data_IF_003478691375
#
_entry.id   IF_003478691375
#
_cell.length_a   1.000
_cell.length_b   1.000
_cell.length_c   1.000
_cell.angle_alpha   90.00
_cell.angle_beta   90.00
_cell.angle_gamma   90.00
#
_symmetry.space_group_name_H-M   'P 1'
#
loop_
_entity.id
_entity.type
_entity.pdbx_description
1 polymer ?
2 branched ?
3 non-polymer ?
4 non-polymer ?
5 non-polymer ?
6 non-polymer ?
7 water ?
#
# COMPACT_ATOMS: atom_id res chain seq x y z
N UNK A 1 -16.36 6.78 2.02
CA UNK A 1 -15.95 5.92 3.16
C UNK A 1 -15.33 6.82 4.22
N UNK A 2 -15.50 6.45 5.47
CA UNK A 2 -14.71 7.06 6.57
C UNK A 2 -13.24 6.78 6.27
N UNK A 3 -12.45 7.80 6.55
CA UNK A 3 -10.99 7.79 6.35
C UNK A 3 -10.31 8.28 7.60
N UNK A 4 -9.07 7.90 7.78
CA UNK A 4 -8.28 8.31 8.90
C UNK A 4 -8.53 7.53 10.18
N UNK A 5 -9.20 6.39 10.09
CA UNK A 5 -9.48 5.50 11.26
C UNK A 5 -8.75 4.21 11.08
N UNK A 6 -8.00 3.78 12.08
CA UNK A 6 -7.19 2.56 12.00
C UNK A 6 -7.32 1.72 13.24
N UNK A 7 -7.41 0.40 13.08
CA UNK A 7 -7.39 -0.48 14.24
C UNK A 7 -5.99 -1.05 14.40
N UNK A 8 -5.34 -0.67 15.51
CA UNK A 8 -4.03 -1.17 15.88
C UNK A 8 -4.19 -2.38 16.82
N UNK A 9 -3.16 -3.19 16.97
CA UNK A 9 -3.16 -4.10 18.11
C UNK A 9 -3.28 -3.32 19.42
N UNK A 10 -3.93 -3.92 20.43
CA UNK A 10 -4.16 -3.27 21.70
C UNK A 10 -2.85 -2.96 22.43
N UNK A 11 -2.89 -1.88 23.19
CA UNK A 11 -1.83 -1.53 24.16
C UNK A 11 -0.45 -1.57 23.50
N UNK A 12 -0.40 -1.04 22.27
CA UNK A 12 0.83 -1.01 21.52
C UNK A 12 1.31 0.41 21.26
N UNK A 13 2.62 0.60 21.42
CA UNK A 13 3.25 1.88 21.14
C UNK A 13 3.29 2.13 19.64
N UNK A 14 2.98 3.35 19.23
CA UNK A 14 3.09 3.75 17.82
C UNK A 14 3.62 5.17 17.74
N UNK A 15 4.29 5.48 16.64
CA UNK A 15 4.67 6.84 16.36
C UNK A 15 3.69 7.53 15.45
N UNK A 16 3.51 8.83 15.65
CA UNK A 16 2.66 9.66 14.84
C UNK A 16 3.42 10.90 14.50
N UNK A 17 3.50 11.25 13.22
CA UNK A 17 4.30 12.36 12.68
C UNK A 17 3.45 13.11 11.67
N UNK A 18 3.40 14.44 11.79
CA UNK A 18 2.60 15.24 10.90
C UNK A 18 3.46 16.27 10.19
N UNK A 19 3.19 16.50 8.91
CA UNK A 19 3.91 17.37 8.03
C UNK A 19 2.90 18.34 7.44
N UNK A 20 3.31 19.59 7.24
CA UNK A 20 2.45 20.61 6.61
C UNK A 20 2.89 21.09 5.26
N UNK A 21 1.92 21.30 4.35
CA UNK A 21 2.18 21.79 2.95
C UNK A 21 1.03 22.61 2.46
N UNK A 22 0.83 23.78 3.05
CA UNK A 22 -0.32 24.64 2.80
C UNK A 22 -0.07 26.05 3.30
N UNK A 23 -0.74 27.03 2.69
CA UNK A 23 -0.73 28.37 3.26
C UNK A 23 -1.45 28.44 4.59
N UNK A 24 -2.39 27.54 4.82
CA UNK A 24 -3.20 27.54 6.01
C UNK A 24 -2.51 26.88 7.18
N UNK A 25 -2.73 27.37 8.39
CA UNK A 25 -2.27 26.75 9.60
C UNK A 25 -3.11 25.46 9.80
N UNK A 26 -2.40 24.34 9.95
CA UNK A 26 -3.01 23.03 10.09
C UNK A 26 -3.13 22.66 11.58
N UNK A 27 -4.26 22.05 11.95
CA UNK A 27 -4.46 21.46 13.28
C UNK A 27 -4.75 20.00 13.11
N UNK A 28 -3.93 19.13 13.69
CA UNK A 28 -4.12 17.68 13.60
C UNK A 28 -4.48 17.18 14.96
N UNK A 29 -5.65 16.56 15.09
CA UNK A 29 -6.06 15.94 16.33
C UNK A 29 -5.92 14.44 16.22
N UNK A 30 -5.32 13.82 17.23
CA UNK A 30 -5.12 12.38 17.33
C UNK A 30 -6.05 11.91 18.46
N UNK A 31 -6.97 11.02 18.11
CA UNK A 31 -7.88 10.44 19.05
C UNK A 31 -7.59 8.96 19.21
N UNK A 32 -7.42 8.48 20.42
CA UNK A 32 -7.19 7.08 20.70
C UNK A 32 -8.38 6.63 21.53
N UNK A 33 -9.10 5.65 21.03
CA UNK A 33 -10.36 5.17 21.67
C UNK A 33 -11.26 6.33 22.04
N UNK A 34 -11.43 7.26 21.10
CA UNK A 34 -12.39 8.37 21.20
C UNK A 34 -12.03 9.43 22.22
N UNK A 35 -10.77 9.47 22.63
CA UNK A 35 -10.25 10.51 23.52
C UNK A 35 -9.07 11.21 22.84
N UNK A 36 -9.04 12.54 22.87
CA UNK A 36 -7.90 13.28 22.30
C UNK A 36 -6.67 12.99 23.13
N UNK A 37 -5.58 12.59 22.48
CA UNK A 37 -4.29 12.33 23.16
C UNK A 37 -3.14 13.15 22.59
N UNK A 38 -3.35 13.81 21.46
CA UNK A 38 -2.36 14.75 20.94
C UNK A 38 -3.00 15.73 20.01
N UNK A 39 -2.46 16.97 19.93
CA UNK A 39 -2.87 17.95 19.01
C UNK A 39 -1.64 18.58 18.47
N UNK A 40 -1.51 18.63 17.17
CA UNK A 40 -0.36 19.28 16.52
C UNK A 40 -0.85 20.47 15.74
N UNK A 41 -0.11 21.59 15.82
CA UNK A 41 -0.44 22.78 15.11
C UNK A 41 0.79 23.36 14.43
N UNK A 42 0.65 23.77 13.20
CA UNK A 42 1.73 24.45 12.54
C UNK A 42 1.44 24.85 11.13
N UNK A 43 2.33 25.66 10.52
CA UNK A 43 2.15 26.12 9.12
C UNK A 43 3.47 25.97 8.39
N UNK A 44 3.42 25.41 7.20
CA UNK A 44 4.53 25.31 6.28
C UNK A 44 4.03 25.05 4.89
N UNK A 45 4.72 25.57 3.89
CA UNK A 45 4.57 25.10 2.52
C UNK A 45 5.76 24.29 2.05
N UNK A 46 6.56 23.79 2.99
CA UNK A 46 7.78 23.06 2.70
C UNK A 46 7.98 21.83 3.55
N UNK A 47 6.89 21.19 3.87
CA UNK A 47 6.94 19.87 4.53
C UNK A 47 7.50 19.89 5.95
N UNK A 48 7.39 21.02 6.66
CA UNK A 48 7.89 21.06 8.03
C UNK A 48 7.13 20.07 8.89
N UNK A 49 7.85 19.44 9.82
CA UNK A 49 7.24 18.56 10.82
C UNK A 49 6.59 19.39 11.88
N UNK A 50 5.28 19.28 11.99
CA UNK A 50 4.51 20.09 12.95
C UNK A 50 4.17 19.28 14.18
N UNK A 51 4.58 18.03 14.24
CA UNK A 51 4.45 17.21 15.45
C UNK A 51 4.97 15.82 15.24
N UNK A 52 5.55 15.23 16.26
CA UNK A 52 5.98 13.84 16.26
C UNK A 52 5.94 13.37 17.71
N UNK A 53 5.24 12.29 17.95
CA UNK A 53 5.00 11.78 19.33
C UNK A 53 4.95 10.28 19.27
N UNK A 54 5.21 9.67 20.40
CA UNK A 54 4.96 8.26 20.66
C UNK A 54 3.75 8.13 21.55
N UNK A 55 2.78 7.35 21.13
CA UNK A 55 1.52 7.11 21.86
C UNK A 55 1.23 5.66 21.99
N UNK A 56 0.23 5.33 22.80
CA UNK A 56 -0.17 3.95 23.03
C UNK A 56 -1.61 3.76 22.55
N UNK A 57 -1.85 2.66 21.82
CA UNK A 57 -3.17 2.41 21.20
C UNK A 57 -4.27 2.00 22.19
N UNK A 58 -3.90 1.68 23.45
CA UNK A 58 -4.91 1.41 24.51
C UNK A 58 -5.71 0.16 24.24
N UNK A 59 -6.82 -0.03 25.02
CA UNK A 59 -7.49 -1.33 24.95
C UNK A 59 -8.17 -1.65 23.63
N UNK A 60 -8.80 -0.60 23.08
CA UNK A 60 -9.57 -0.80 21.87
C UNK A 60 -8.75 -0.76 20.57
N UNK A 61 -7.56 -0.21 20.65
CA UNK A 61 -6.66 -0.03 19.48
C UNK A 61 -7.13 0.95 18.46
N UNK A 62 -8.13 1.73 18.73
CA UNK A 62 -8.70 2.66 17.73
C UNK A 62 -7.94 3.94 17.69
N UNK A 63 -7.36 4.24 16.52
CA UNK A 63 -6.65 5.48 16.30
C UNK A 63 -7.37 6.25 15.21
N UNK A 64 -7.75 7.48 15.48
CA UNK A 64 -8.42 8.33 14.52
C UNK A 64 -7.71 9.67 14.37
N UNK A 65 -7.45 10.06 13.14
CA UNK A 65 -6.85 11.36 12.80
C UNK A 65 -7.90 12.31 12.22
N UNK A 66 -7.96 13.52 12.74
CA UNK A 66 -8.83 14.55 12.23
C UNK A 66 -7.96 15.78 11.92
N UNK A 67 -8.24 16.45 10.83
CA UNK A 67 -7.45 17.62 10.43
C UNK A 67 -8.39 18.76 10.15
N UNK A 68 -8.08 19.94 10.67
CA UNK A 68 -8.84 21.12 10.45
C UNK A 68 -7.94 22.35 10.22
N UNK A 69 -8.50 23.31 9.52
CA UNK A 69 -7.82 24.59 9.26
C UNK A 69 -8.81 25.67 9.70
N UNK A 70 -8.42 26.45 10.71
CA UNK A 70 -9.31 27.51 11.31
C UNK A 70 -10.69 26.95 11.69
N UNK A 71 -10.68 25.76 12.28
CA UNK A 71 -11.92 25.07 12.62
C UNK A 71 -12.72 24.34 11.51
N UNK A 72 -12.34 24.46 10.24
CA UNK A 72 -13.03 23.77 9.15
C UNK A 72 -12.33 22.40 8.90
N UNK A 73 -13.11 21.33 8.89
CA UNK A 73 -12.58 19.99 8.66
C UNK A 73 -12.06 19.83 7.21
N UNK A 74 -10.84 19.33 7.10
CA UNK A 74 -10.27 18.95 5.79
C UNK A 74 -10.82 17.59 5.39
N UNK A 75 -10.88 17.38 4.10
CA UNK A 75 -11.26 16.08 3.53
C UNK A 75 -10.04 15.13 3.64
N UNK A 76 -10.29 13.90 4.07
CA UNK A 76 -9.20 12.93 4.33
C UNK A 76 -9.16 11.81 3.32
N UNK A 77 -7.96 11.28 3.11
CA UNK A 77 -7.74 10.02 2.39
C UNK A 77 -6.73 9.22 3.21
N UNK A 78 -6.85 7.88 3.19
CA UNK A 78 -5.99 7.05 4.05
C UNK A 78 -5.87 5.63 3.57
N UNK A 79 -4.86 4.94 4.05
CA UNK A 79 -4.67 3.49 3.84
C UNK A 79 -3.64 3.00 4.82
N UNK A 80 -3.64 1.69 5.05
CA UNK A 80 -2.64 1.01 5.89
C UNK A 80 -1.83 0.07 4.96
N UNK A 81 -0.51 0.00 5.16
CA UNK A 81 0.37 -0.91 4.43
C UNK A 81 1.26 -1.64 5.42
N UNK A 82 1.46 -2.93 5.19
CA UNK A 82 2.30 -3.78 6.01
C UNK A 82 3.38 -4.38 5.15
N UNK A 83 4.61 -4.20 5.59
CA UNK A 83 5.79 -4.73 4.93
C UNK A 83 6.40 -5.86 5.78
N UNK A 84 6.88 -6.89 5.07
CA UNK A 84 7.53 -8.05 5.73
C UNK A 84 6.63 -8.71 6.81
N UNK A 85 5.34 -8.56 6.64
CA UNK A 85 4.35 -9.08 7.62
C UNK A 85 4.53 -8.56 9.04
N UNK A 86 5.19 -7.41 9.19
CA UNK A 86 5.54 -6.92 10.53
C UNK A 86 5.54 -5.42 10.65
N UNK A 87 5.97 -4.71 9.65
CA UNK A 87 6.19 -3.27 9.74
C UNK A 87 4.95 -2.58 9.17
N UNK A 88 4.28 -1.81 10.03
CA UNK A 88 3.02 -1.18 9.69
C UNK A 88 3.11 0.32 9.52
N UNK A 89 2.46 0.83 8.47
CA UNK A 89 2.26 2.24 8.22
C UNK A 89 0.79 2.52 8.07
N UNK A 90 0.30 3.50 8.79
CA UNK A 90 -1.07 4.01 8.58
C UNK A 90 -0.87 5.45 8.08
N UNK A 91 -1.41 5.75 6.92
CA UNK A 91 -1.09 6.95 6.12
C UNK A 91 -2.33 7.79 5.92
N UNK A 92 -2.18 9.08 6.17
CA UNK A 92 -3.30 10.01 5.97
C UNK A 92 -2.83 11.23 5.15
N UNK A 93 -3.63 11.57 4.16
CA UNK A 93 -3.54 12.88 3.48
C UNK A 93 -4.82 13.66 3.74
N UNK A 94 -4.69 14.98 3.59
CA UNK A 94 -5.82 15.87 3.85
C UNK A 94 -5.80 17.05 2.89
N UNK A 95 -7.01 17.50 2.51
CA UNK A 95 -7.18 18.58 1.54
C UNK A 95 -8.04 19.67 2.18
N UNK A 96 -7.47 20.87 2.23
CA UNK A 96 -8.10 22.08 2.83
C UNK A 96 -8.71 23.00 1.80
N UNK A 97 -8.57 22.73 0.50
CA UNK A 97 -9.02 23.68 -0.52
C UNK A 97 -9.45 22.94 -1.80
N UNK A 98 -9.00 23.40 -2.96
CA UNK A 98 -9.50 22.97 -4.23
C UNK A 98 -8.56 22.18 -5.14
N UNK A 99 -7.26 22.17 -4.84
CA UNK A 99 -6.31 21.65 -5.80
C UNK A 99 -6.15 20.15 -5.72
N UNK A 100 -6.70 19.54 -4.68
CA UNK A 100 -6.68 18.08 -4.52
C UNK A 100 -5.30 17.46 -4.52
N UNK A 101 -4.34 18.19 -3.93
CA UNK A 101 -3.03 17.63 -3.70
C UNK A 101 -2.99 16.71 -2.47
N UNK A 102 -3.94 16.88 -1.56
CA UNK A 102 -4.10 16.02 -0.38
C UNK A 102 -2.84 15.95 0.49
N UNK A 103 -1.99 16.97 0.43
CA UNK A 103 -0.74 17.01 1.23
C UNK A 103 -0.75 18.12 2.28
N UNK A 104 -1.91 18.77 2.48
CA UNK A 104 -1.95 20.02 3.25
C UNK A 104 -1.52 19.78 4.68
N UNK A 105 -2.03 18.68 5.26
CA UNK A 105 -1.37 18.04 6.39
C UNK A 105 -1.26 16.57 5.99
N UNK A 106 -0.07 16.00 6.11
CA UNK A 106 0.21 14.57 5.90
C UNK A 106 0.50 13.97 7.24
N UNK A 107 -0.10 12.84 7.57
CA UNK A 107 0.14 12.19 8.85
C UNK A 107 0.59 10.77 8.61
N UNK A 108 1.71 10.38 9.22
CA UNK A 108 2.24 9.02 9.12
C UNK A 108 2.27 8.45 10.51
N UNK A 109 1.69 7.26 10.65
CA UNK A 109 1.66 6.46 11.87
C UNK A 109 2.48 5.22 11.59
N UNK A 110 3.41 4.85 12.49
CA UNK A 110 4.19 3.65 12.32
C UNK A 110 4.28 2.80 13.58
N UNK A 111 4.23 1.49 13.39
CA UNK A 111 4.44 0.54 14.49
C UNK A 111 4.91 -0.77 13.92
N UNK A 112 5.51 -1.67 14.72
CA UNK A 112 5.88 -1.50 16.13
C UNK A 112 7.12 -0.68 16.27
N UNK A 113 7.35 -0.21 17.48
CA UNK A 113 8.55 0.57 17.84
C UNK A 113 9.54 -0.33 18.59
N UNK A 114 10.75 0.20 18.85
CA UNK A 114 11.74 -0.48 19.67
C UNK A 114 12.71 -1.32 18.94
N UNK B 1 14.57 -9.43 -4.27
CA UNK B 1 14.45 -8.25 -5.17
C UNK B 1 15.18 -7.07 -4.57
N UNK B 2 15.69 -6.21 -5.43
CA UNK B 2 16.22 -4.90 -4.95
C UNK B 2 15.08 -4.14 -4.28
N UNK B 3 15.44 -3.50 -3.19
CA UNK B 3 14.49 -2.71 -2.37
C UNK B 3 15.09 -1.38 -2.06
N UNK B 4 14.24 -0.41 -1.74
CA UNK B 4 14.67 0.92 -1.41
C UNK B 4 14.97 1.83 -2.58
N UNK B 5 14.60 1.43 -3.81
CA UNK B 5 14.82 2.21 -4.99
C UNK B 5 13.47 2.66 -5.55
N UNK B 6 13.31 3.94 -5.83
CA UNK B 6 12.05 4.50 -6.29
C UNK B 6 12.27 5.46 -7.46
N UNK B 7 11.37 5.41 -8.45
CA UNK B 7 11.41 6.36 -9.54
C UNK B 7 10.35 7.44 -9.24
N UNK B 8 10.79 8.66 -9.01
CA UNK B 8 9.95 9.81 -8.82
C UNK B 8 9.78 10.57 -10.17
N UNK B 9 8.75 11.41 -10.28
CA UNK B 9 8.75 12.34 -11.40
C UNK B 9 10.01 13.20 -11.34
N UNK B 10 10.53 13.65 -12.48
CA UNK B 10 11.75 14.44 -12.56
C UNK B 10 11.58 15.80 -11.92
N UNK B 11 12.69 16.31 -11.38
CA UNK B 11 12.82 17.69 -10.90
C UNK B 11 11.71 18.08 -9.92
N UNK B 12 11.39 17.14 -9.03
CA UNK B 12 10.26 17.28 -8.12
C UNK B 12 10.77 17.29 -6.65
N UNK B 13 10.23 18.21 -5.85
CA UNK B 13 10.60 18.28 -4.42
C UNK B 13 9.99 17.09 -3.70
N UNK B 14 10.70 16.53 -2.75
CA UNK B 14 10.16 15.45 -1.91
C UNK B 14 10.76 15.58 -0.51
N UNK B 15 10.03 15.08 0.46
CA UNK B 15 10.56 14.96 1.82
C UNK B 15 11.08 13.60 2.12
N UNK B 16 12.12 13.53 2.90
CA UNK B 16 12.64 12.27 3.42
C UNK B 16 12.82 12.39 4.92
N UNK B 17 12.30 11.44 5.65
CA UNK B 17 12.30 11.40 7.12
C UNK B 17 12.73 10.01 7.56
N UNK B 18 13.68 9.93 8.51
CA UNK B 18 14.18 8.68 9.03
C UNK B 18 13.94 8.59 10.53
N UNK B 19 13.48 7.41 10.97
CA UNK B 19 13.25 7.08 12.37
C UNK B 19 14.10 5.94 12.79
N UNK B 20 14.57 5.90 14.06
CA UNK B 20 15.36 4.76 14.55
C UNK B 20 14.67 4.00 15.70
N UNK B 21 14.80 2.67 15.61
CA UNK B 21 14.26 1.75 16.62
C UNK B 21 15.15 0.54 16.83
N UNK B 22 16.32 0.75 17.44
CA UNK B 22 17.33 -0.29 17.54
C UNK B 22 18.35 0.12 18.59
N UNK B 23 19.01 -0.88 19.19
CA UNK B 23 20.21 -0.64 20.01
C UNK B 23 21.39 -0.15 19.19
N UNK B 24 21.42 -0.50 17.91
CA UNK B 24 22.51 -0.11 17.02
C UNK B 24 22.35 1.30 16.46
N UNK B 25 23.47 2.00 16.27
CA UNK B 25 23.45 3.31 15.66
C UNK B 25 23.25 3.15 14.15
N UNK B 26 22.21 3.78 13.66
CA UNK B 26 21.79 3.67 12.26
C UNK B 26 22.42 4.76 11.39
N UNK B 27 22.82 4.41 10.19
CA UNK B 27 23.25 5.38 9.14
C UNK B 27 22.37 5.21 7.93
N UNK B 28 21.69 6.26 7.57
CA UNK B 28 20.78 6.25 6.42
C UNK B 28 21.42 7.14 5.37
N UNK B 29 21.70 6.59 4.18
CA UNK B 29 22.21 7.36 3.04
C UNK B 29 21.08 7.54 2.03
N UNK B 30 20.90 8.75 1.53
CA UNK B 30 19.92 9.06 0.48
C UNK B 30 20.67 9.43 -0.78
N UNK B 31 20.46 8.64 -1.84
CA UNK B 31 21.11 8.86 -3.12
C UNK B 31 20.09 9.32 -4.14
N UNK B 32 20.34 10.41 -4.81
CA UNK B 32 19.51 10.96 -5.86
C UNK B 32 20.30 10.93 -7.16
N UNK B 33 19.81 10.16 -8.13
CA UNK B 33 20.58 9.92 -9.37
C UNK B 33 22.02 9.54 -9.11
N UNK B 34 22.20 8.63 -8.16
CA UNK B 34 23.49 8.00 -7.80
C UNK B 34 24.47 8.92 -7.13
N UNK B 35 24.03 10.05 -6.63
CA UNK B 35 24.86 10.97 -5.81
C UNK B 35 24.31 11.06 -4.40
N UNK B 36 25.16 10.89 -3.38
CA UNK B 36 24.73 10.92 -1.98
C UNK B 36 24.44 12.36 -1.62
N UNK B 37 23.16 12.65 -1.32
CA UNK B 37 22.67 14.02 -1.06
C UNK B 37 22.21 14.24 0.36
N UNK B 38 22.11 13.18 1.14
CA UNK B 38 21.85 13.29 2.56
C UNK B 38 22.35 12.07 3.28
N UNK B 39 22.83 12.27 4.49
CA UNK B 39 23.25 11.18 5.35
C UNK B 39 22.77 11.48 6.75
N UNK B 40 22.05 10.54 7.34
CA UNK B 40 21.51 10.72 8.70
C UNK B 40 22.09 9.62 9.57
N UNK B 41 22.57 9.96 10.78
CA UNK B 41 23.11 8.99 11.71
C UNK B 41 22.49 9.26 13.08
N UNK B 42 22.08 8.21 13.80
CA UNK B 42 21.54 8.39 15.12
C UNK B 42 21.13 7.09 15.72
N UNK B 43 20.82 7.15 17.01
CA UNK B 43 20.41 5.94 17.78
C UNK B 43 19.22 6.22 18.67
N UNK B 44 18.21 5.36 18.59
CA UNK B 44 17.02 5.44 19.43
C UNK B 44 16.36 4.08 19.45
N UNK B 45 15.81 3.70 20.61
CA UNK B 45 14.84 2.63 20.65
C UNK B 45 13.41 3.11 20.83
N UNK B 46 13.15 4.37 20.53
CA UNK B 46 11.85 4.99 20.76
C UNK B 46 11.43 5.88 19.60
N UNK B 47 11.80 5.47 18.38
CA UNK B 47 11.27 6.13 17.17
C UNK B 47 11.73 7.55 16.97
N UNK B 48 12.88 7.93 17.55
CA UNK B 48 13.31 9.29 17.32
C UNK B 48 13.59 9.54 15.85
N UNK B 49 13.32 10.76 15.45
CA UNK B 49 13.63 11.25 14.11
C UNK B 49 15.14 11.51 14.05
N UNK B 50 15.85 10.74 13.24
CA UNK B 50 17.29 10.96 13.09
C UNK B 50 17.63 11.80 11.88
N UNK B 51 16.66 12.16 11.04
CA UNK B 51 16.86 13.12 9.97
C UNK B 51 15.57 13.44 9.27
N UNK B 52 15.43 14.66 8.81
CA UNK B 52 14.34 15.06 7.91
C UNK B 52 14.85 16.16 7.01
N UNK B 53 14.61 16.02 5.71
CA UNK B 53 15.14 16.99 4.72
C UNK B 53 14.21 17.07 3.57
N UNK B 54 14.26 18.17 2.84
CA UNK B 54 13.60 18.36 1.57
C UNK B 54 14.65 18.35 0.45
N UNK B 55 14.44 17.51 -0.54
CA UNK B 55 15.33 17.29 -1.64
C UNK B 55 14.63 17.43 -2.97
N UNK B 56 15.39 17.50 -4.07
CA UNK B 56 14.82 17.53 -5.41
C UNK B 56 15.25 16.24 -6.16
N UNK B 57 14.31 15.57 -6.83
CA UNK B 57 14.56 14.28 -7.53
C UNK B 57 15.48 14.36 -8.78
N UNK B 58 15.69 15.59 -9.28
CA UNK B 58 16.60 15.80 -10.41
C UNK B 58 16.13 15.17 -11.69
N UNK B 59 17.03 15.09 -12.68
CA UNK B 59 16.58 14.71 -14.03
C UNK B 59 16.03 13.30 -14.13
N UNK B 60 16.75 12.36 -13.49
CA UNK B 60 16.44 10.96 -13.62
C UNK B 60 15.33 10.48 -12.69
N UNK B 61 15.04 11.25 -11.67
CA UNK B 61 14.03 10.89 -10.64
C UNK B 61 14.41 9.72 -9.78
N UNK B 62 15.64 9.25 -9.81
CA UNK B 62 15.98 8.02 -9.08
C UNK B 62 16.34 8.36 -7.66
N UNK B 63 15.59 7.78 -6.70
CA UNK B 63 15.87 7.94 -5.29
C UNK B 63 16.15 6.56 -4.69
N UNK B 64 17.31 6.40 -4.04
CA UNK B 64 17.70 5.15 -3.43
C UNK B 64 18.06 5.37 -1.97
N UNK B 65 17.54 4.54 -1.09
CA UNK B 65 17.83 4.57 0.34
C UNK B 65 18.71 3.36 0.66
N UNK B 66 19.81 3.61 1.38
CA UNK B 66 20.67 2.54 1.88
C UNK B 66 20.81 2.72 3.38
N UNK B 67 20.82 1.64 4.15
CA UNK B 67 20.93 1.70 5.59
C UNK B 67 22.03 0.78 6.08
N UNK B 68 22.89 1.31 6.95
CA UNK B 68 23.98 0.48 7.52
C UNK B 68 24.12 0.71 9.04
N UNK B 69 24.64 -0.31 9.70
CA UNK B 69 24.93 -0.24 11.14
C UNK B 69 26.38 -0.72 11.32
N UNK B 70 27.23 0.19 11.83
CA UNK B 70 28.65 -0.15 12.04
C UNK B 70 29.29 -0.67 10.74
N UNK B 71 28.94 -0.05 9.63
CA UNK B 71 29.43 -0.43 8.33
C UNK B 71 28.82 -1.64 7.63
N UNK B 72 27.88 -2.33 8.29
CA UNK B 72 27.24 -3.50 7.65
C UNK B 72 25.89 -3.03 7.09
N UNK B 73 25.65 -3.42 5.85
CA UNK B 73 24.34 -3.14 5.20
C UNK B 73 23.18 -3.89 5.84
N UNK B 74 22.14 -3.15 6.18
CA UNK B 74 20.91 -3.75 6.70
C UNK B 74 20.09 -4.26 5.53
N UNK B 75 19.31 -5.27 5.82
CA UNK B 75 18.39 -5.80 4.84
C UNK B 75 17.18 -4.86 4.72
N UNK B 76 16.74 -4.59 3.50
CA UNK B 76 15.65 -3.63 3.27
C UNK B 76 14.39 -4.28 2.79
N UNK B 77 13.26 -3.62 3.10
CA UNK B 77 11.96 -3.91 2.48
C UNK B 77 11.34 -2.56 2.13
N UNK B 78 10.57 -2.53 1.05
CA UNK B 78 10.01 -1.22 0.57
C UNK B 78 8.80 -1.40 -0.29
N UNK B 79 8.03 -0.35 -0.41
CA UNK B 79 6.87 -0.28 -1.33
C UNK B 79 6.55 1.20 -1.53
N UNK B 80 5.81 1.50 -2.59
CA UNK B 80 5.26 2.83 -2.88
C UNK B 80 3.75 2.71 -2.83
N UNK B 81 3.08 3.70 -2.24
CA UNK B 81 1.61 3.77 -2.17
C UNK B 81 1.14 5.12 -2.60
N UNK B 82 0.12 5.13 -3.44
CA UNK B 82 -0.43 6.39 -3.96
C UNK B 82 -1.90 6.48 -3.54
N UNK B 83 -2.26 7.60 -2.89
CA UNK B 83 -3.64 7.91 -2.47
C UNK B 83 -4.25 9.04 -3.29
N UNK B 84 -5.54 8.87 -3.59
CA UNK B 84 -6.25 9.89 -4.38
C UNK B 84 -5.61 10.21 -5.71
N UNK B 85 -4.89 9.20 -6.25
CA UNK B 85 -4.16 9.33 -7.52
C UNK B 85 -3.19 10.50 -7.57
N UNK B 86 -2.72 10.94 -6.41
CA UNK B 86 -1.89 12.14 -6.32
C UNK B 86 -0.85 12.13 -5.20
N UNK B 87 -1.21 11.60 -4.04
CA UNK B 87 -0.36 11.72 -2.85
C UNK B 87 0.51 10.45 -2.75
N UNK B 88 1.81 10.61 -2.81
CA UNK B 88 2.75 9.49 -2.89
C UNK B 88 3.54 9.32 -1.63
N UNK B 89 3.70 8.06 -1.24
CA UNK B 89 4.57 7.64 -0.13
C UNK B 89 5.49 6.54 -0.64
N UNK B 90 6.79 6.70 -0.44
CA UNK B 90 7.74 5.63 -0.69
C UNK B 90 8.29 5.24 0.67
N UNK B 91 8.15 3.97 1.01
CA UNK B 91 8.34 3.46 2.37
C UNK B 91 9.43 2.42 2.45
N UNK B 92 10.31 2.55 3.44
CA UNK B 92 11.44 1.64 3.62
C UNK B 92 11.50 1.19 5.07
N UNK B 93 11.59 -0.13 5.26
CA UNK B 93 12.04 -0.68 6.54
C UNK B 93 13.38 -1.33 6.39
N UNK B 94 14.03 -1.54 7.54
CA UNK B 94 15.36 -2.15 7.52
C UNK B 94 15.57 -2.99 8.76
N UNK B 95 16.36 -4.06 8.56
CA UNK B 95 16.63 -5.04 9.64
C UNK B 95 18.16 -5.19 9.79
N UNK B 96 18.60 -4.89 11.00
CA UNK B 96 20.04 -4.95 11.31
C UNK B 96 20.48 -6.23 12.06
N UNK B 97 19.56 -7.09 12.39
CA UNK B 97 19.86 -8.26 13.22
C UNK B 97 18.94 -9.41 12.87
N UNK B 98 18.41 -10.08 13.89
CA UNK B 98 17.71 -11.35 13.69
C UNK B 98 16.23 -11.34 13.99
N UNK B 99 15.70 -10.31 14.65
CA UNK B 99 14.29 -10.36 15.09
C UNK B 99 13.24 -10.09 13.98
N UNK B 100 13.69 -9.57 12.85
CA UNK B 100 12.82 -9.32 11.69
C UNK B 100 11.68 -8.37 11.97
N UNK B 101 11.91 -7.40 12.83
CA UNK B 101 10.95 -6.33 13.02
C UNK B 101 10.98 -5.29 11.89
N UNK B 102 12.10 -5.22 11.18
CA UNK B 102 12.26 -4.30 10.04
C UNK B 102 11.99 -2.83 10.37
N UNK B 103 12.11 -2.43 11.62
CA UNK B 103 11.90 -1.04 12.02
C UNK B 103 13.18 -0.30 12.46
N UNK B 104 14.33 -0.98 12.25
CA UNK B 104 15.55 -0.54 12.96
C UNK B 104 15.96 0.87 12.49
N UNK B 105 15.84 1.07 11.19
CA UNK B 105 15.67 2.44 10.62
C UNK B 105 14.45 2.33 9.71
N UNK B 106 13.52 3.26 9.87
CA UNK B 106 12.34 3.41 9.01
C UNK B 106 12.47 4.68 8.23
N UNK B 107 12.24 4.64 6.93
CA UNK B 107 12.39 5.87 6.11
C UNK B 107 11.11 6.08 5.35
N UNK B 108 10.61 7.30 5.43
CA UNK B 108 9.39 7.72 4.71
C UNK B 108 9.77 8.86 3.77
N UNK B 109 9.43 8.70 2.51
CA UNK B 109 9.56 9.71 1.47
C UNK B 109 8.18 10.11 1.04
N UNK B 110 7.92 11.40 0.93
CA UNK B 110 6.58 11.89 0.55
C UNK B 110 6.69 12.96 -0.51
N UNK B 111 5.74 12.94 -1.45
CA UNK B 111 5.59 14.00 -2.45
C UNK B 111 4.18 13.96 -2.98
N UNK B 112 3.68 15.03 -3.59
CA UNK B 112 4.31 16.31 -3.79
C UNK B 112 4.30 17.12 -2.52
N UNK B 113 5.13 18.16 -2.50
CA UNK B 113 5.14 19.14 -1.43
C UNK B 113 4.47 20.45 -1.86
N UNK B 114 4.34 21.37 -0.91
CA UNK B 114 3.79 22.68 -1.19
C UNK B 114 2.33 22.86 -1.12
N UNK C 1 -12.79 12.46 -1.13
CA UNK C 1 -11.91 12.46 -2.33
C UNK C 1 -12.52 11.54 -3.37
N UNK C 2 -12.29 11.88 -4.61
CA UNK C 2 -12.56 10.95 -5.69
C UNK C 2 -11.74 9.67 -5.51
N UNK C 3 -12.39 8.55 -5.78
CA UNK C 3 -11.80 7.18 -5.65
C UNK C 3 -12.05 6.45 -6.96
N UNK C 4 -11.23 5.45 -7.21
CA UNK C 4 -11.42 4.61 -8.39
C UNK C 4 -10.86 5.17 -9.70
N UNK C 5 -10.03 6.20 -9.61
CA UNK C 5 -9.40 6.85 -10.76
C UNK C 5 -7.90 6.66 -10.65
N UNK C 6 -7.26 6.16 -11.69
CA UNK C 6 -5.83 5.90 -11.68
C UNK C 6 -5.18 6.38 -12.98
N UNK C 7 -3.96 6.92 -12.85
CA UNK C 7 -3.15 7.27 -14.03
C UNK C 7 -2.15 6.20 -14.29
N UNK C 8 -2.28 5.52 -15.42
CA UNK C 8 -1.33 4.48 -15.86
C UNK C 8 -0.37 5.10 -16.85
N UNK C 9 0.77 4.44 -17.06
CA UNK C 9 1.58 4.88 -18.20
C UNK C 9 0.79 4.79 -19.51
N UNK C 10 1.14 5.61 -20.49
CA UNK C 10 0.43 5.64 -21.76
C UNK C 10 0.63 4.35 -22.55
N UNK C 11 -0.38 4.00 -23.32
CA UNK C 11 -0.38 2.91 -24.31
C UNK C 11 0.08 1.60 -23.73
N UNK C 12 -0.36 1.32 -22.50
CA UNK C 12 0.10 0.14 -21.79
C UNK C 12 -1.03 -0.84 -21.58
N UNK C 13 -0.72 -2.11 -21.83
CA UNK C 13 -1.66 -3.20 -21.59
C UNK C 13 -1.76 -3.43 -20.07
N UNK C 14 -2.97 -3.60 -19.59
CA UNK C 14 -3.22 -3.89 -18.20
C UNK C 14 -4.37 -4.86 -18.05
N UNK C 15 -4.39 -5.56 -16.93
CA UNK C 15 -5.47 -6.48 -16.60
C UNK C 15 -6.44 -5.83 -15.62
N UNK C 16 -7.72 -6.13 -15.76
CA UNK C 16 -8.75 -5.70 -14.84
C UNK C 16 -9.61 -6.93 -14.51
N UNK C 17 -9.79 -7.18 -13.19
CA UNK C 17 -10.49 -8.39 -12.68
C UNK C 17 -11.46 -7.93 -11.59
N UNK C 18 -12.69 -8.40 -11.64
CA UNK C 18 -13.66 -8.10 -10.61
C UNK C 18 -14.19 -9.32 -9.89
N UNK C 19 -14.36 -9.21 -8.56
CA UNK C 19 -14.84 -10.26 -7.70
C UNK C 19 -16.10 -9.69 -7.05
N UNK C 20 -17.08 -10.57 -6.76
CA UNK C 20 -18.35 -10.13 -6.10
C UNK C 20 -18.49 -10.82 -4.76
N UNK C 21 -19.01 -10.08 -3.78
CA UNK C 21 -19.27 -10.58 -2.43
C UNK C 21 -20.49 -9.85 -1.87
N UNK C 22 -21.68 -10.12 -2.42
CA UNK C 22 -22.87 -9.38 -2.04
C UNK C 22 -24.10 -10.14 -2.49
N UNK C 23 -25.22 -9.88 -1.81
CA UNK C 23 -26.52 -10.35 -2.33
C UNK C 23 -26.97 -9.65 -3.58
N UNK C 24 -26.50 -8.43 -3.75
CA UNK C 24 -26.89 -7.61 -4.90
C UNK C 24 -26.10 -7.90 -6.17
N UNK C 25 -26.73 -7.74 -7.32
CA UNK C 25 -26.07 -7.91 -8.61
C UNK C 25 -25.21 -6.69 -8.85
N UNK C 26 -23.90 -6.93 -9.07
CA UNK C 26 -22.92 -5.85 -9.23
C UNK C 26 -22.76 -5.50 -10.71
N UNK C 27 -22.68 -4.19 -11.05
CA UNK C 27 -22.34 -3.72 -12.39
C UNK C 27 -21.08 -2.89 -12.22
N UNK C 28 -19.96 -3.39 -12.77
CA UNK C 28 -18.66 -2.71 -12.73
C UNK C 28 -18.45 -2.09 -14.10
N UNK C 29 -18.32 -0.77 -14.18
CA UNK C 29 -18.07 -0.08 -15.43
C UNK C 29 -16.60 0.37 -15.45
N UNK C 30 -15.90 0.10 -16.55
CA UNK C 30 -14.47 0.43 -16.71
C UNK C 30 -14.39 1.45 -17.87
N UNK C 31 -13.86 2.64 -17.55
CA UNK C 31 -13.56 3.64 -18.54
C UNK C 31 -12.07 3.81 -18.73
N UNK C 32 -11.66 3.96 -19.98
CA UNK C 32 -10.28 4.30 -20.34
C UNK C 32 -10.40 5.63 -21.07
N UNK C 33 -9.70 6.62 -20.58
CA UNK C 33 -9.79 7.99 -21.16
C UNK C 33 -11.21 8.46 -21.40
N UNK C 34 -12.04 8.24 -20.39
CA UNK C 34 -13.43 8.72 -20.33
C UNK C 34 -14.41 8.04 -21.29
N UNK C 35 -14.03 6.87 -21.79
CA UNK C 35 -14.90 6.07 -22.64
C UNK C 35 -15.08 4.70 -22.03
N UNK C 36 -16.33 4.20 -21.96
CA UNK C 36 -16.56 2.85 -21.46
C UNK C 36 -15.93 1.82 -22.39
N UNK C 37 -15.09 0.93 -21.85
CA UNK C 37 -14.45 -0.13 -22.60
C UNK C 37 -14.78 -1.53 -22.07
N UNK C 38 -15.42 -1.62 -20.91
CA UNK C 38 -15.88 -2.91 -20.37
C UNK C 38 -16.95 -2.70 -19.36
N UNK C 39 -17.88 -3.64 -19.27
CA UNK C 39 -18.88 -3.68 -18.21
C UNK C 39 -18.96 -5.09 -17.73
N UNK C 40 -18.80 -5.29 -16.44
CA UNK C 40 -18.94 -6.60 -15.84
C UNK C 40 -20.20 -6.61 -14.97
N UNK C 41 -21.07 -7.61 -15.17
CA UNK C 41 -22.33 -7.74 -14.41
C UNK C 41 -22.39 -9.14 -13.88
N UNK C 42 -22.53 -9.30 -12.57
CA UNK C 42 -22.61 -10.61 -11.97
C UNK C 42 -22.93 -10.57 -10.50
N UNK C 43 -23.15 -11.74 -9.92
CA UNK C 43 -23.57 -11.86 -8.53
C UNK C 43 -22.94 -13.05 -7.87
N UNK C 44 -22.38 -12.86 -6.68
CA UNK C 44 -21.78 -13.91 -5.85
C UNK C 44 -21.66 -13.43 -4.41
N UNK C 45 -21.91 -14.29 -3.44
CA UNK C 45 -21.50 -14.02 -2.05
C UNK C 45 -20.25 -14.80 -1.64
N UNK C 46 -19.48 -15.30 -2.61
CA UNK C 46 -18.35 -16.14 -2.32
C UNK C 46 -17.16 -15.87 -3.26
N UNK C 47 -16.97 -14.59 -3.59
CA UNK C 47 -15.76 -14.15 -4.29
C UNK C 47 -15.62 -14.65 -5.73
N UNK C 48 -16.74 -15.01 -6.34
CA UNK C 48 -16.63 -15.40 -7.75
C UNK C 48 -16.11 -14.26 -8.60
N UNK C 49 -15.37 -14.64 -9.62
CA UNK C 49 -14.89 -13.70 -10.63
C UNK C 49 -16.02 -13.38 -11.60
N UNK C 50 -16.44 -12.14 -11.64
CA UNK C 50 -17.51 -11.66 -12.55
C UNK C 50 -16.98 -10.96 -13.80
N UNK C 51 -15.67 -10.82 -13.92
CA UNK C 51 -15.09 -10.33 -15.18
C UNK C 51 -13.60 -10.30 -15.08
N UNK C 52 -12.89 -10.55 -16.18
CA UNK C 52 -11.43 -10.38 -16.27
C UNK C 52 -11.12 -10.09 -17.74
N UNK C 53 -10.41 -9.00 -17.99
CA UNK C 53 -10.13 -8.56 -19.34
C UNK C 53 -8.76 -7.88 -19.38
N UNK C 54 -8.16 -7.86 -20.56
CA UNK C 54 -6.94 -7.13 -20.87
C UNK C 54 -7.30 -5.94 -21.73
N UNK C 55 -6.87 -4.76 -21.30
CA UNK C 55 -7.21 -3.48 -21.97
C UNK C 55 -5.94 -2.67 -22.19
N UNK C 56 -6.03 -1.61 -22.97
CA UNK C 56 -4.92 -0.70 -23.23
C UNK C 56 -5.25 0.67 -22.65
N UNK C 57 -4.28 1.28 -21.98
CA UNK C 57 -4.48 2.56 -21.30
C UNK C 57 -4.54 3.76 -22.20
N UNK C 58 -4.17 3.61 -23.48
CA UNK C 58 -4.32 4.71 -24.43
C UNK C 58 -3.40 5.91 -24.12
N UNK C 59 -3.63 7.03 -24.82
CA UNK C 59 -2.70 8.17 -24.73
C UNK C 59 -2.66 8.83 -23.38
N UNK C 60 -3.83 8.94 -22.76
CA UNK C 60 -3.97 9.68 -21.50
C UNK C 60 -3.64 8.84 -20.26
N UNK C 61 -3.71 7.51 -20.41
CA UNK C 61 -3.49 6.61 -19.29
C UNK C 61 -4.54 6.59 -18.22
N UNK C 62 -5.68 7.25 -18.44
CA UNK C 62 -6.68 7.36 -17.39
C UNK C 62 -7.60 6.16 -17.34
N UNK C 63 -7.68 5.50 -16.18
CA UNK C 63 -8.56 4.33 -15.96
C UNK C 63 -9.46 4.71 -14.79
N UNK C 64 -10.78 4.57 -14.99
CA UNK C 64 -11.77 4.82 -13.93
C UNK C 64 -12.71 3.65 -13.79
N UNK C 65 -12.95 3.26 -12.52
CA UNK C 65 -13.89 2.22 -12.12
C UNK C 65 -15.09 2.83 -11.41
N UNK C 66 -16.27 2.43 -11.85
CA UNK C 66 -17.52 2.79 -11.20
C UNK C 66 -18.25 1.51 -10.90
N UNK C 67 -18.96 1.48 -9.79
CA UNK C 67 -19.74 0.29 -9.39
C UNK C 67 -21.14 0.70 -8.99
N UNK C 68 -22.14 0.01 -9.54
CA UNK C 68 -23.52 0.27 -9.17
C UNK C 68 -24.26 -1.06 -8.96
N UNK C 69 -25.34 -0.96 -8.21
CA UNK C 69 -26.22 -2.08 -7.92
C UNK C 69 -27.65 -1.57 -8.17
N UNK C 70 -28.33 -2.20 -9.13
CA UNK C 70 -29.67 -1.74 -9.60
C UNK C 70 -29.75 -0.22 -9.88
N UNK C 71 -28.72 0.27 -10.56
CA UNK C 71 -28.60 1.65 -10.90
C UNK C 71 -28.16 2.63 -9.83
N UNK C 72 -27.89 2.17 -8.60
CA UNK C 72 -27.48 3.05 -7.52
C UNK C 72 -25.99 2.90 -7.31
N UNK C 73 -25.30 4.01 -7.23
CA UNK C 73 -23.85 4.03 -7.11
C UNK C 73 -23.41 3.50 -5.74
N UNK C 74 -22.41 2.62 -5.77
CA UNK C 74 -21.72 2.17 -4.53
C UNK C 74 -20.69 3.17 -4.12
N UNK C 75 -20.41 3.20 -2.83
CA UNK C 75 -19.32 3.98 -2.28
C UNK C 75 -17.99 3.27 -2.58
N UNK C 76 -17.01 4.00 -3.05
CA UNK C 76 -15.73 3.45 -3.46
C UNK C 76 -14.60 3.82 -2.55
N UNK C 77 -13.63 2.90 -2.42
CA UNK C 77 -12.32 3.19 -1.79
C UNK C 77 -11.26 2.61 -2.71
N UNK C 78 -10.11 3.26 -2.75
CA UNK C 78 -9.05 2.80 -3.66
C UNK C 78 -7.68 3.23 -3.24
N UNK C 79 -6.68 2.57 -3.84
CA UNK C 79 -5.27 2.94 -3.69
C UNK C 79 -4.46 2.23 -4.76
N UNK C 80 -3.27 2.76 -5.03
CA UNK C 80 -2.30 2.13 -5.92
C UNK C 80 -1.07 1.75 -5.12
N UNK C 81 -0.54 0.55 -5.36
CA UNK C 81 0.67 0.00 -4.68
C UNK C 81 1.64 -0.45 -5.74
N UNK C 82 2.91 -0.10 -5.54
CA UNK C 82 4.02 -0.51 -6.44
C UNK C 82 5.04 -1.30 -5.67
N UNK C 83 5.33 -2.50 -6.18
CA UNK C 83 6.35 -3.40 -5.59
C UNK C 83 7.53 -3.48 -6.50
N UNK C 84 8.71 -3.53 -5.89
CA UNK C 84 9.97 -3.62 -6.68
C UNK C 84 10.17 -2.51 -7.74
N UNK C 85 9.56 -1.36 -7.45
CA UNK C 85 9.62 -0.25 -8.36
C UNK C 85 9.14 -0.56 -9.77
N UNK C 86 8.32 -1.59 -9.93
CA UNK C 86 7.92 -2.08 -11.27
C UNK C 86 6.53 -2.66 -11.34
N UNK C 87 6.13 -3.39 -10.34
CA UNK C 87 4.89 -4.16 -10.38
C UNK C 87 3.76 -3.35 -9.73
N UNK C 88 2.74 -3.04 -10.54
CA UNK C 88 1.67 -2.12 -10.11
C UNK C 88 0.36 -2.79 -9.90
N UNK C 89 -0.31 -2.41 -8.80
CA UNK C 89 -1.69 -2.80 -8.49
C UNK C 89 -2.50 -1.56 -8.24
N UNK C 90 -3.61 -1.44 -8.88
CA UNK C 90 -4.62 -0.42 -8.57
C UNK C 90 -5.83 -1.17 -8.04
N UNK C 91 -6.26 -0.81 -6.87
CA UNK C 91 -7.20 -1.59 -6.07
C UNK C 91 -8.41 -0.77 -5.74
N UNK C 92 -9.58 -1.39 -5.91
CA UNK C 92 -10.85 -0.79 -5.61
C UNK C 92 -11.69 -1.71 -4.75
N UNK C 93 -12.29 -1.16 -3.69
CA UNK C 93 -13.39 -1.78 -2.95
C UNK C 93 -14.62 -0.93 -3.11
N UNK C 94 -15.78 -1.55 -2.86
CA UNK C 94 -17.05 -0.86 -3.05
C UNK C 94 -18.04 -1.38 -2.04
N UNK C 95 -18.87 -0.46 -1.53
CA UNK C 95 -19.91 -0.76 -0.53
C UNK C 95 -21.29 -0.37 -1.06
N UNK C 96 -22.14 -1.37 -1.17
CA UNK C 96 -23.51 -1.19 -1.73
C UNK C 96 -24.60 -1.03 -0.69
N UNK C 97 -24.24 -1.09 0.58
CA UNK C 97 -25.25 -1.06 1.62
C UNK C 97 -24.69 -0.48 2.89
N UNK C 98 -24.88 -1.13 4.01
CA UNK C 98 -24.65 -0.55 5.33
C UNK C 98 -23.59 -1.21 6.21
N UNK C 99 -23.06 -2.38 5.84
CA UNK C 99 -22.15 -3.11 6.74
C UNK C 99 -20.69 -2.71 6.65
N UNK C 100 -20.33 -1.86 5.70
CA UNK C 100 -19.00 -1.31 5.56
C UNK C 100 -17.90 -2.39 5.39
N UNK C 101 -18.24 -3.47 4.73
CA UNK C 101 -17.22 -4.44 4.38
C UNK C 101 -16.42 -4.10 3.14
N UNK C 102 -16.98 -3.22 2.28
CA UNK C 102 -16.25 -2.71 1.11
C UNK C 102 -15.77 -3.80 0.15
N UNK C 103 -16.44 -4.96 0.17
CA UNK C 103 -16.01 -6.10 -0.69
C UNK C 103 -17.07 -6.48 -1.70
N UNK C 104 -18.11 -5.64 -1.82
CA UNK C 104 -19.28 -6.09 -2.57
C UNK C 104 -19.04 -6.31 -4.03
N UNK C 105 -18.27 -5.40 -4.61
CA UNK C 105 -17.46 -5.65 -5.80
C UNK C 105 -16.03 -5.20 -5.45
N UNK C 106 -15.04 -6.06 -5.73
CA UNK C 106 -13.61 -5.79 -5.53
C UNK C 106 -12.93 -5.82 -6.89
N UNK C 107 -12.21 -4.79 -7.24
CA UNK C 107 -11.59 -4.69 -8.59
C UNK C 107 -10.12 -4.56 -8.39
N UNK C 108 -9.38 -5.40 -9.14
CA UNK C 108 -7.95 -5.39 -9.14
C UNK C 108 -7.48 -5.13 -10.58
N UNK C 109 -6.65 -4.12 -10.69
CA UNK C 109 -6.00 -3.72 -11.95
C UNK C 109 -4.53 -3.98 -11.77
N UNK C 110 -3.90 -4.65 -12.73
CA UNK C 110 -2.47 -4.99 -12.63
C UNK C 110 -1.76 -4.67 -13.97
N UNK C 111 -0.52 -4.20 -13.80
CA UNK C 111 0.38 -3.98 -14.95
C UNK C 111 1.82 -4.00 -14.39
N UNK C 112 2.84 -4.23 -15.21
CA UNK C 112 2.73 -4.61 -16.62
C UNK C 112 2.35 -6.04 -16.78
N UNK C 113 1.93 -6.37 -17.99
CA UNK C 113 1.64 -7.73 -18.43
C UNK C 113 2.80 -8.28 -19.28
N UNK C 114 2.75 -9.58 -19.59
CA UNK C 114 3.70 -10.23 -20.51
C UNK C 114 4.92 -10.83 -19.86
N UNK D 1 14.50 -9.99 2.86
CA UNK D 1 13.41 -10.34 3.82
C UNK D 1 12.58 -11.48 3.25
N UNK D 2 12.04 -12.29 4.14
CA UNK D 2 11.02 -13.23 3.73
C UNK D 2 9.84 -12.40 3.12
N UNK D 3 9.32 -12.97 2.06
CA UNK D 3 8.18 -12.39 1.32
C UNK D 3 7.15 -13.48 1.13
N UNK D 4 5.93 -13.10 0.87
CA UNK D 4 4.86 -14.04 0.58
C UNK D 4 4.25 -14.73 1.79
N UNK D 5 4.49 -14.18 2.95
CA UNK D 5 3.92 -14.68 4.22
C UNK D 5 3.03 -13.62 4.83
N UNK D 6 1.79 -13.96 5.16
CA UNK D 6 0.84 -13.06 5.71
C UNK D 6 0.11 -13.66 6.92
N UNK D 7 -0.15 -12.81 7.94
CA UNK D 7 -1.00 -13.20 9.07
C UNK D 7 -2.39 -12.68 8.89
N UNK D 8 -3.30 -13.60 8.74
CA UNK D 8 -4.75 -13.28 8.60
C UNK D 8 -5.40 -13.44 9.96
N UNK D 9 -6.57 -12.80 10.15
CA UNK D 9 -7.37 -13.18 11.32
C UNK D 9 -7.68 -14.69 11.34
N UNK D 10 -7.80 -15.30 12.52
CA UNK D 10 -8.05 -16.71 12.68
C UNK D 10 -9.41 -17.09 12.09
N UNK D 11 -9.47 -18.30 11.55
CA UNK D 11 -10.71 -18.96 11.13
C UNK D 11 -11.52 -18.11 10.16
N UNK D 12 -10.80 -17.48 9.24
CA UNK D 12 -11.43 -16.55 8.33
C UNK D 12 -11.36 -17.07 6.89
N UNK D 13 -12.47 -16.96 6.19
CA UNK D 13 -12.52 -17.27 4.72
C UNK D 13 -11.83 -16.20 3.92
N UNK D 14 -10.98 -16.63 2.96
CA UNK D 14 -10.27 -15.68 2.11
C UNK D 14 -10.21 -16.24 0.72
N UNK D 15 -10.02 -15.34 -0.24
CA UNK D 15 -9.83 -15.72 -1.63
C UNK D 15 -8.35 -15.67 -2.00
N UNK D 16 -7.89 -16.58 -2.88
CA UNK D 16 -6.60 -16.57 -3.47
C UNK D 16 -6.72 -16.77 -4.97
N UNK D 17 -6.07 -15.86 -5.77
CA UNK D 17 -6.22 -15.81 -7.24
C UNK D 17 -4.81 -15.62 -7.81
N UNK D 18 -4.43 -16.43 -8.83
CA UNK D 18 -3.12 -16.29 -9.46
C UNK D 18 -3.25 -16.00 -10.93
N UNK D 19 -2.37 -15.15 -11.44
CA UNK D 19 -2.33 -14.70 -12.86
C UNK D 19 -0.93 -15.06 -13.36
N UNK D 20 -0.80 -15.41 -14.64
CA UNK D 20 0.51 -15.74 -15.24
C UNK D 20 0.87 -14.74 -16.36
N UNK D 21 2.17 -14.38 -16.40
CA UNK D 21 2.70 -13.45 -17.42
C UNK D 21 4.15 -13.87 -17.67
N UNK D 22 4.33 -15.00 -18.37
CA UNK D 22 5.67 -15.58 -18.55
C UNK D 22 5.62 -16.69 -19.59
N UNK D 23 6.77 -16.86 -20.25
CA UNK D 23 6.91 -18.03 -21.11
C UNK D 23 6.92 -19.34 -20.35
N UNK D 24 7.31 -19.31 -19.09
CA UNK D 24 7.44 -20.49 -18.27
C UNK D 24 6.17 -20.87 -17.61
N UNK D 25 5.96 -22.16 -17.42
CA UNK D 25 4.81 -22.65 -16.66
C UNK D 25 5.02 -22.41 -15.19
N UNK D 26 4.04 -21.72 -14.59
CA UNK D 26 4.11 -21.29 -13.18
C UNK D 26 3.45 -22.31 -12.31
N UNK D 27 4.08 -22.59 -11.16
CA UNK D 27 3.43 -23.42 -10.12
C UNK D 27 3.39 -22.63 -8.81
N UNK D 28 2.17 -22.32 -8.37
CA UNK D 28 1.93 -21.52 -7.16
C UNK D 28 1.46 -22.46 -6.08
N UNK D 29 2.24 -22.55 -5.01
CA UNK D 29 1.93 -23.36 -3.84
C UNK D 29 1.38 -22.46 -2.74
N UNK D 30 0.23 -22.88 -2.20
CA UNK D 30 -0.42 -22.14 -1.09
C UNK D 30 -0.45 -23.00 0.16
N UNK D 31 0.15 -22.48 1.23
CA UNK D 31 0.17 -23.11 2.54
C UNK D 31 -0.67 -22.28 3.50
N UNK D 32 -1.46 -22.98 4.31
CA UNK D 32 -2.20 -22.42 5.45
C UNK D 32 -1.68 -23.14 6.66
N UNK D 33 -1.19 -22.38 7.64
CA UNK D 33 -0.58 -22.94 8.84
C UNK D 33 0.40 -24.05 8.50
N UNK D 34 1.27 -23.78 7.53
CA UNK D 34 2.46 -24.64 7.17
C UNK D 34 2.06 -25.96 6.53
N UNK D 35 0.85 -26.04 5.99
CA UNK D 35 0.38 -27.20 5.24
C UNK D 35 -0.11 -26.77 3.85
N UNK D 36 0.32 -27.47 2.79
CA UNK D 36 -0.18 -27.16 1.45
C UNK D 36 -1.67 -27.43 1.34
N UNK D 37 -2.43 -26.45 0.86
CA UNK D 37 -3.88 -26.57 0.68
C UNK D 37 -4.32 -26.29 -0.73
N UNK D 38 -3.44 -25.76 -1.58
CA UNK D 38 -3.74 -25.55 -2.99
C UNK D 38 -2.52 -25.44 -3.82
N UNK D 39 -2.60 -25.85 -5.10
CA UNK D 39 -1.56 -25.70 -6.06
C UNK D 39 -2.22 -25.23 -7.32
N UNK D 40 -1.73 -24.11 -7.83
CA UNK D 40 -2.18 -23.58 -9.15
C UNK D 40 -1.06 -23.70 -10.17
N UNK D 41 -1.38 -24.18 -11.37
CA UNK D 41 -0.39 -24.39 -12.41
C UNK D 41 -0.91 -23.83 -13.71
N UNK D 42 -0.06 -23.11 -14.44
CA UNK D 42 -0.50 -22.63 -15.74
C UNK D 42 0.48 -21.76 -16.43
N UNK D 43 0.24 -21.47 -17.71
CA UNK D 43 1.14 -20.70 -18.56
C UNK D 43 0.31 -19.70 -19.34
N UNK D 44 0.75 -18.46 -19.30
CA UNK D 44 0.19 -17.38 -20.14
C UNK D 44 1.16 -16.25 -20.19
N UNK D 45 1.22 -15.56 -21.31
CA UNK D 45 1.85 -14.26 -21.39
C UNK D 45 0.86 -13.13 -21.48
N UNK D 46 -0.40 -13.36 -21.14
CA UNK D 46 -1.46 -12.38 -21.26
C UNK D 46 -2.39 -12.36 -20.05
N UNK D 47 -1.81 -12.58 -18.85
CA UNK D 47 -2.57 -12.39 -17.59
C UNK D 47 -3.68 -13.36 -17.35
N UNK D 48 -3.61 -14.51 -17.96
CA UNK D 48 -4.66 -15.52 -17.68
C UNK D 48 -4.70 -15.89 -16.19
N UNK D 49 -5.90 -16.13 -15.70
CA UNK D 49 -6.08 -16.63 -14.35
C UNK D 49 -5.80 -18.12 -14.35
N UNK D 50 -4.84 -18.53 -13.58
CA UNK D 50 -4.42 -19.94 -13.48
C UNK D 50 -4.96 -20.64 -12.26
N UNK D 51 -5.63 -19.92 -11.38
CA UNK D 51 -6.36 -20.53 -10.26
C UNK D 51 -7.09 -19.48 -9.45
N UNK D 52 -8.21 -19.85 -8.86
CA UNK D 52 -8.90 -19.01 -7.92
C UNK D 52 -9.66 -19.93 -6.98
N UNK D 53 -9.48 -19.76 -5.70
CA UNK D 53 -10.07 -20.66 -4.68
C UNK D 53 -10.44 -19.84 -3.47
N UNK D 54 -11.36 -20.36 -2.67
CA UNK D 54 -11.70 -19.86 -1.33
C UNK D 54 -11.20 -20.86 -0.31
N UNK D 55 -10.46 -20.34 0.65
CA UNK D 55 -9.82 -21.14 1.71
C UNK D 55 -10.16 -20.56 3.09
N UNK D 56 -9.80 -21.31 4.15
CA UNK D 56 -9.92 -20.82 5.52
C UNK D 56 -8.56 -20.68 6.19
N UNK D 57 -8.34 -19.56 6.89
CA UNK D 57 -7.06 -19.26 7.53
C UNK D 57 -6.73 -20.13 8.76
N UNK D 58 -7.72 -20.83 9.33
CA UNK D 58 -7.44 -21.74 10.42
C UNK D 58 -7.04 -21.05 11.72
N UNK D 59 -6.56 -21.84 12.70
CA UNK D 59 -6.31 -21.25 14.03
C UNK D 59 -5.20 -20.24 14.07
N UNK D 60 -4.14 -20.50 13.30
CA UNK D 60 -2.96 -19.66 13.35
C UNK D 60 -3.01 -18.45 12.44
N UNK D 61 -3.87 -18.51 11.44
CA UNK D 61 -3.99 -17.41 10.42
C UNK D 61 -2.86 -17.29 9.44
N UNK D 62 -1.92 -18.23 9.42
CA UNK D 62 -0.74 -18.07 8.60
C UNK D 62 -0.98 -18.53 7.17
N UNK D 63 -0.75 -17.64 6.20
CA UNK D 63 -0.84 -17.96 4.76
C UNK D 63 0.50 -17.65 4.09
N UNK D 64 1.01 -18.63 3.35
CA UNK D 64 2.29 -18.50 2.63
C UNK D 64 2.15 -18.89 1.19
N UNK D 65 2.70 -18.07 0.29
CA UNK D 65 2.78 -18.33 -1.11
C UNK D 65 4.23 -18.59 -1.54
N UNK D 66 4.40 -19.64 -2.32
CA UNK D 66 5.72 -19.98 -2.95
C UNK D 66 5.43 -20.17 -4.42
N UNK D 67 6.38 -19.74 -5.25
CA UNK D 67 6.24 -19.88 -6.70
C UNK D 67 7.47 -20.55 -7.25
N UNK D 68 7.28 -21.50 -8.17
CA UNK D 68 8.41 -22.14 -8.85
C UNK D 68 8.06 -22.35 -10.32
N UNK D 69 9.12 -22.44 -11.12
CA UNK D 69 9.01 -22.75 -12.54
C UNK D 69 9.94 -23.93 -12.81
N UNK D 70 9.34 -25.06 -13.24
CA UNK D 70 10.06 -26.34 -13.45
C UNK D 70 10.98 -26.69 -12.26
N UNK D 71 10.43 -26.53 -11.07
CA UNK D 71 11.16 -26.82 -9.86
C UNK D 71 12.13 -25.80 -9.32
N UNK D 72 12.34 -24.66 -10.02
CA UNK D 72 13.24 -23.62 -9.56
C UNK D 72 12.44 -22.53 -8.86
N UNK D 73 12.87 -22.10 -7.69
CA UNK D 73 12.14 -21.07 -6.94
C UNK D 73 12.27 -19.70 -7.58
N UNK D 74 11.12 -19.04 -7.73
CA UNK D 74 11.11 -17.62 -8.15
C UNK D 74 11.37 -16.69 -7.00
N UNK D 75 11.95 -15.56 -7.31
CA UNK D 75 12.13 -14.47 -6.31
C UNK D 75 10.77 -13.81 -6.07
N UNK D 76 10.45 -13.53 -4.84
CA UNK D 76 9.14 -12.96 -4.44
C UNK D 76 9.25 -11.58 -3.92
N UNK D 77 8.21 -10.78 -4.18
CA UNK D 77 8.00 -9.50 -3.54
C UNK D 77 6.54 -9.45 -3.06
N UNK D 78 6.28 -8.81 -1.92
CA UNK D 78 4.94 -8.79 -1.35
C UNK D 78 4.66 -7.63 -0.48
N UNK D 79 3.37 -7.37 -0.28
CA UNK D 79 2.91 -6.40 0.70
C UNK D 79 1.46 -6.66 0.99
N UNK D 80 0.96 -6.13 2.11
CA UNK D 80 -0.47 -6.12 2.49
C UNK D 80 -0.96 -4.67 2.56
N UNK D 81 -2.15 -4.45 2.01
CA UNK D 81 -2.80 -3.14 1.97
C UNK D 81 -4.21 -3.28 2.54
N UNK D 82 -4.60 -2.34 3.40
CA UNK D 82 -5.92 -2.31 4.01
C UNK D 82 -6.60 -0.99 3.63
N UNK D 83 -7.78 -1.11 3.05
CA UNK D 83 -8.65 0.05 2.68
C UNK D 83 -9.85 0.12 3.58
N UNK D 84 -10.22 1.37 3.94
CA UNK D 84 -11.41 1.59 4.79
C UNK D 84 -11.34 0.84 6.11
N UNK D 85 -10.11 0.57 6.57
CA UNK D 85 -9.91 -0.16 7.84
C UNK D 85 -10.59 -1.52 7.89
N UNK D 86 -10.83 -2.09 6.71
CA UNK D 86 -11.61 -3.34 6.64
C UNK D 86 -11.27 -4.25 5.48
N UNK D 87 -10.99 -3.69 4.32
CA UNK D 87 -10.85 -4.47 3.12
C UNK D 87 -9.34 -4.75 2.91
N UNK D 88 -8.99 -6.04 2.94
CA UNK D 88 -7.58 -6.50 2.93
C UNK D 88 -7.15 -7.14 1.64
N UNK D 89 -5.98 -6.72 1.15
CA UNK D 89 -5.29 -7.34 0.04
C UNK D 89 -3.91 -7.75 0.47
N UNK D 90 -3.57 -8.99 0.18
CA UNK D 90 -2.20 -9.47 0.34
C UNK D 90 -1.73 -9.81 -1.08
N UNK D 91 -0.65 -9.19 -1.47
CA UNK D 91 -0.19 -9.12 -2.87
C UNK D 91 1.18 -9.72 -2.99
N UNK D 92 1.34 -10.56 -4.02
CA UNK D 92 2.63 -11.23 -4.33
C UNK D 92 2.95 -11.03 -5.81
N UNK D 93 4.19 -10.64 -6.10
CA UNK D 93 4.79 -10.77 -7.43
C UNK D 93 5.94 -11.74 -7.34
N UNK D 94 6.29 -12.24 -8.51
CA UNK D 94 7.35 -13.25 -8.56
C UNK D 94 8.13 -13.06 -9.86
N UNK D 95 9.42 -13.36 -9.79
CA UNK D 95 10.38 -13.25 -10.91
C UNK D 95 11.11 -14.56 -11.15
N UNK D 96 10.87 -15.13 -12.33
CA UNK D 96 11.40 -16.45 -12.70
C UNK D 96 12.67 -16.35 -13.54
N UNK D 97 13.16 -15.15 -13.82
CA UNK D 97 14.27 -15.04 -14.77
C UNK D 97 15.02 -13.73 -14.45
N UNK D 98 15.31 -12.94 -15.47
CA UNK D 98 16.24 -11.84 -15.39
C UNK D 98 15.69 -10.45 -15.62
N UNK D 99 14.48 -10.30 -16.13
CA UNK D 99 13.99 -8.96 -16.57
C UNK D 99 13.41 -8.11 -15.46
N UNK D 100 13.23 -8.68 -14.28
CA UNK D 100 12.77 -7.96 -13.13
C UNK D 100 11.40 -7.32 -13.33
N UNK D 101 10.51 -7.97 -14.07
CA UNK D 101 9.15 -7.47 -14.15
C UNK D 101 8.26 -7.92 -13.00
N UNK D 102 8.66 -9.00 -12.32
CA UNK D 102 7.97 -9.50 -11.11
C UNK D 102 6.50 -9.80 -11.31
N UNK D 103 6.11 -10.10 -12.57
CA UNK D 103 4.72 -10.42 -12.87
C UNK D 103 4.51 -11.82 -13.36
N UNK D 104 5.56 -12.68 -13.25
CA UNK D 104 5.53 -13.96 -13.93
C UNK D 104 4.44 -14.86 -13.41
N UNK D 105 4.29 -14.87 -12.07
CA UNK D 105 3.02 -15.21 -11.41
C UNK D 105 2.73 -14.10 -10.45
N UNK D 106 1.49 -13.61 -10.51
CA UNK D 106 0.99 -12.56 -9.62
C UNK D 106 -0.13 -13.20 -8.78
N UNK D 107 -0.08 -13.05 -7.44
CA UNK D 107 -1.06 -13.68 -6.54
C UNK D 107 -1.73 -12.57 -5.76
N UNK D 108 -3.06 -12.62 -5.73
CA UNK D 108 -3.87 -11.70 -4.97
C UNK D 108 -4.69 -12.51 -3.98
N UNK D 109 -4.56 -12.17 -2.73
CA UNK D 109 -5.30 -12.75 -1.59
C UNK D 109 -6.20 -11.62 -1.09
N UNK D 110 -7.50 -11.90 -0.91
CA UNK D 110 -8.43 -10.88 -0.41
C UNK D 110 -9.36 -11.42 0.66
N UNK D 111 -9.67 -10.55 1.61
CA UNK D 111 -10.60 -10.87 2.67
C UNK D 111 -11.12 -9.53 3.21
N UNK D 112 -12.26 -9.47 3.88
CA UNK D 112 -13.22 -10.59 4.07
C UNK D 112 -14.00 -10.89 2.83
N UNK D 113 -14.63 -12.06 2.83
CA UNK D 113 -15.56 -12.48 1.79
C UNK D 113 -17.01 -12.33 2.30
N UNK D 114 -17.96 -12.53 1.39
CA UNK D 114 -19.39 -12.54 1.76
C UNK D 114 -20.14 -11.25 1.70
#
# INVERSE_FOLDING_TARGET
>A
ATQGVFTLPANTQFGVTAFANSAGTQTVNVQVNNETVATFTGQSTNNAIIGSKVLNSGGGGKVQILVSVNGRSSDLVSAQVILANELNFALVGSEDSTDNDYNDAVVVINWPLG
>B
ATQGVFTLPANTQFGVTAFANSAGTQTVNVQVNNETVATFTGQSTNNAIIGSKVLNSGGGGKVQILVSVNGRSSDLVSAQVILANELNFALVGSEDSTDNDYNDAVVVINWPLG
>C
ATQGVFTLPANTQFGVTAFANSAGTQTVNVQVNNETVATFTGQSTNNAIIGSKVLNSGGGGKVQILVSVNGRSSDLVSAQVILANELNFALVGSEDSTDNDYNDAVVVINWPLG
>D
ATQGVFTLPANTQFGVTAFANSAGTQTVNVQVNNETVATFTGQSTNNAIIGSKVLNSGGGGKVQILVSVNGRSSDLVSAQVILANELNFALVGSEDSTDNDYNDAVVVINWPLG
#
